data_IF_436221573225
#
_entry.id   IF_436221573225
#
_cell.length_a   1.000
_cell.length_b   1.000
_cell.length_c   1.000
_cell.angle_alpha   90.00
_cell.angle_beta   90.00
_cell.angle_gamma   90.00
#
_symmetry.space_group_name_H-M   'P 1'
#
loop_
_entity.id
_entity.type
_entity.pdbx_description
1 polymer ?
#
# COMPACT_ATOMS: atom_id res chain seq x y z
N UNK A 1 14.20 -11.05 -7.81
CA UNK A 1 13.11 -9.68 -7.26
C UNK A 1 13.79 -10.27 -5.63
N UNK A 2 14.34 -10.93 -4.95
CA UNK A 2 14.76 -11.02 -3.40
C UNK A 2 15.74 -9.95 -3.12
N UNK A 3 16.84 -9.31 -4.38
CA UNK A 3 17.02 -7.83 -4.30
C UNK A 3 16.17 -6.63 -3.54
N UNK A 4 15.15 -6.48 -3.82
CA UNK A 4 13.94 -6.08 -4.36
C UNK A 4 13.39 -5.23 -2.23
N UNK A 5 14.10 -4.91 -1.59
CA UNK A 5 13.76 -4.90 -0.26
C UNK A 5 12.93 -3.94 0.27
N UNK A 6 11.61 -3.96 0.89
CA UNK A 6 11.13 -2.59 1.23
C UNK A 6 11.97 -1.67 2.25
N UNK A 7 11.24 -0.45 2.07
CA UNK A 7 12.05 0.74 2.66
C UNK A 7 12.17 0.35 4.38
N UNK A 8 13.56 0.06 4.39
CA UNK A 8 13.82 -0.27 6.04
C UNK A 8 14.26 1.18 6.88
N UNK A 9 14.75 2.38 5.64
CA UNK A 9 15.16 3.62 7.09
C UNK A 9 14.20 4.14 8.13
N UNK A 10 12.89 3.77 7.46
CA UNK A 10 11.76 4.30 8.78
C UNK A 10 11.26 3.43 9.99
N UNK A 11 12.27 2.14 9.82
CA UNK A 11 12.11 1.26 10.94
C UNK A 11 12.49 2.13 12.44
N UNK A 12 12.70 2.90 12.37
CA UNK A 12 13.23 3.76 13.79
C UNK A 12 11.95 4.87 13.61
N UNK A 13 10.95 4.58 13.06
CA UNK A 13 10.14 5.80 12.84
C UNK A 13 8.51 5.01 13.94
N UNK A 14 8.71 3.62 12.68
CA UNK A 14 7.42 2.88 12.84
C UNK A 14 7.99 1.49 12.75
N UNK A 15 7.32 0.42 13.15
CA UNK A 15 8.04 -1.56 13.03
C UNK A 15 6.49 -1.89 13.16
N UNK A 16 6.13 -2.37 12.38
CA UNK A 16 4.87 -3.28 12.17
C UNK A 16 4.96 -4.51 13.11
N UNK A 17 6.11 -5.37 13.36
CA UNK A 17 5.94 -6.04 13.87
C UNK A 17 6.04 -5.91 15.15
N UNK A 18 5.83 -4.43 16.21
CA UNK A 18 6.42 -4.22 17.19
C UNK A 18 4.70 -3.59 17.91
N UNK A 19 4.29 -2.86 16.73
CA UNK A 19 2.87 -2.54 17.37
C UNK A 19 1.82 -3.18 17.51
N UNK A 20 1.06 -2.92 18.44
CA UNK A 20 -0.03 -4.13 18.54
C UNK A 20 -1.21 -3.59 18.19
N UNK A 21 -1.63 -2.20 17.14
CA UNK A 21 -2.50 -2.58 16.45
C UNK A 21 -2.07 -2.15 15.16
N UNK A 22 -0.99 -3.05 14.67
CA UNK A 22 -0.57 -3.39 13.22
C UNK A 22 -1.17 -4.57 13.12
N UNK A 23 -1.92 -5.25 12.01
CA UNK A 23 -1.91 -6.28 11.14
C UNK A 23 -0.53 -7.42 10.90
N UNK A 24 0.16 -6.94 11.30
CA UNK A 24 1.60 -7.50 11.15
C UNK A 24 2.35 -7.90 12.94
N UNK A 25 1.44 -6.97 14.08
CA UNK A 25 2.12 -7.34 15.16
C UNK A 25 2.42 -9.04 15.46
N UNK A 26 3.89 -8.63 16.08
CA UNK A 26 4.52 -10.25 16.54
C UNK A 26 4.44 -10.80 15.23
N UNK A 27 4.95 -10.46 14.16
CA UNK A 27 5.62 -11.40 13.13
C UNK A 27 7.07 -11.38 13.15
N UNK A 28 7.31 -12.44 12.98
CA UNK A 28 9.31 -12.74 13.04
C UNK A 28 9.48 -13.18 12.06
N UNK A 29 10.43 -12.06 11.26
CA UNK A 29 10.99 -12.10 10.07
C UNK A 29 11.93 -13.31 9.92
N UNK A 30 12.09 -13.94 9.33
CA UNK A 30 13.41 -15.04 9.09
C UNK A 30 14.41 -14.17 7.83
N UNK A 31 14.97 -13.68 8.40
CA UNK A 31 15.96 -14.14 6.67
C UNK A 31 16.85 -14.58 6.30
N UNK A 32 17.27 -15.68 7.19
CA UNK A 32 17.66 -17.00 6.56
C UNK A 32 17.18 -17.81 5.62
N UNK A 33 16.05 -17.92 5.71
CA UNK A 33 14.78 -18.04 4.62
C UNK A 33 14.44 -17.27 4.07
N UNK A 34 14.58 -17.76 2.82
CA UNK A 34 13.62 -17.36 1.41
C UNK A 34 12.52 -18.32 1.24
N UNK A 35 11.34 -17.97 2.09
CA UNK A 35 10.28 -18.90 1.59
C UNK A 35 9.33 -18.62 0.09
N UNK A 36 8.88 -17.17 0.24
CA UNK A 36 8.03 -16.82 -0.94
C UNK A 36 8.46 -16.36 -2.05
N UNK A 37 7.86 -16.68 -3.34
CA UNK A 37 7.91 -16.74 -4.56
C UNK A 37 6.84 -15.71 -5.68
N UNK A 38 7.14 -14.95 -6.26
CA UNK A 38 6.61 -14.09 -6.95
C UNK A 38 7.29 -14.85 -8.32
N UNK A 39 6.22 -15.40 -9.60
CA UNK A 39 6.93 -15.83 -10.66
C UNK A 39 7.40 -16.66 -10.53
N UNK A 40 7.87 -17.45 -9.30
CA UNK A 40 9.19 -18.58 -9.09
C UNK A 40 10.13 -17.93 -8.79
N UNK A 41 10.52 -16.80 -8.90
CA UNK A 41 11.30 -15.62 -7.88
C UNK A 41 11.48 -15.66 -6.42
N UNK A 42 12.35 -16.01 -5.62
CA UNK A 42 12.20 -15.28 -4.48
C UNK A 42 12.15 -14.38 -4.32
N UNK A 43 11.43 -13.76 -3.53
CA UNK A 43 11.46 -12.10 -2.74
C UNK A 43 11.39 -12.12 -1.14
N UNK A 44 12.08 -10.87 -0.82
CA UNK A 44 13.16 -10.52 0.32
C UNK A 44 12.05 -10.68 1.24
N UNK A 45 12.58 -11.37 2.29
CA UNK A 45 11.52 -12.37 3.66
C UNK A 45 10.70 -10.77 4.38
N UNK A 46 11.38 -9.59 5.00
CA UNK A 46 10.70 -8.33 5.19
C UNK A 46 9.63 -8.14 4.01
N UNK A 47 9.29 -8.53 2.93
CA UNK A 47 7.37 -8.59 2.78
C UNK A 47 6.81 -8.98 3.23
N UNK A 48 5.46 -8.89 3.46
CA UNK A 48 4.35 -8.94 4.34
C UNK A 48 3.57 -9.64 3.14
N UNK A 49 3.18 -11.32 3.51
CA UNK A 49 2.36 -11.72 2.99
C UNK A 49 0.82 -11.39 3.98
N UNK A 50 -0.07 -10.99 2.63
CA UNK A 50 -1.59 -9.96 2.84
C UNK A 50 -2.37 -11.21 3.01
N UNK A 51 -2.34 -12.22 2.39
CA UNK A 51 -3.18 -13.11 1.65
C UNK A 51 -3.26 -13.66 0.51
N UNK A 52 -2.44 -13.27 -0.39
CA UNK A 52 -2.48 -13.13 -1.64
C UNK A 52 -0.96 -13.43 -1.80
N UNK A 53 -0.58 -14.82 -2.80
CA UNK A 53 0.39 -14.79 -3.26
C UNK A 53 1.05 -14.51 -4.89
N UNK A 54 0.51 -13.58 -5.27
CA UNK A 54 1.15 -12.61 -6.56
C UNK A 54 1.35 -11.16 -5.88
N UNK A 55 0.78 -11.17 -4.92
CA UNK A 55 0.88 -9.10 -4.35
C UNK A 55 1.34 -9.07 -3.00
N UNK A 56 2.24 -8.79 -2.56
CA UNK A 56 2.96 -8.55 -1.00
C UNK A 56 2.78 -7.33 -1.03
N UNK A 57 3.07 -7.12 0.65
CA UNK A 57 3.03 -5.12 1.47
C UNK A 57 4.51 -4.78 2.09
N UNK A 58 4.32 -4.19 2.50
CA UNK A 58 4.95 -3.67 4.04
C UNK A 58 4.52 -2.30 4.37
N UNK A 59 3.73 -2.29 5.52
CA UNK A 59 3.48 -1.16 5.74
C UNK A 59 4.61 -0.54 6.96
N UNK A 60 4.84 0.59 6.14
CA UNK A 60 6.45 1.53 6.27
C UNK A 60 5.99 2.34 7.55
N UNK A 61 4.50 2.61 7.78
CA UNK A 61 4.44 3.89 9.05
C UNK A 61 3.03 3.77 9.08
N UNK A 62 2.35 4.04 10.32
CA UNK A 62 0.70 3.96 10.66
C UNK A 62 1.17 5.42 11.63
N UNK A 63 0.23 6.36 12.12
CA UNK A 63 -0.03 7.14 12.70
C UNK A 63 -1.31 7.13 12.57
N UNK A 64 -2.01 6.51 14.22
CA UNK A 64 -3.36 6.96 14.56
C UNK A 64 -4.04 8.15 15.16
N UNK A 65 -3.14 8.98 15.50
CA UNK A 65 -3.40 10.31 15.96
C UNK A 65 -4.14 11.19 14.65
N UNK A 66 -2.67 11.22 13.53
CA UNK A 66 -3.07 11.86 12.60
C UNK A 66 -4.06 11.13 11.37
N UNK A 67 -4.17 9.87 11.64
CA UNK A 67 -5.05 8.57 10.77
C UNK A 67 -4.35 8.46 9.62
N UNK A 68 -3.23 8.62 9.32
CA UNK A 68 -2.34 8.25 8.38
C UNK A 68 -1.70 6.42 8.38
N UNK A 69 -1.71 6.06 7.17
CA UNK A 69 -0.64 4.87 6.70
C UNK A 69 -0.30 4.75 5.87
N UNK A 70 1.23 4.48 5.51
CA UNK A 70 2.18 4.48 4.36
C UNK A 70 2.51 2.98 4.03
N UNK A 71 1.90 2.21 2.77
CA UNK A 71 1.84 1.06 2.58
C UNK A 71 2.58 1.20 1.39
N UNK A 72 4.20 0.07 1.23
CA UNK A 72 4.50 -0.11 -0.10
C UNK A 72 4.15 -1.78 -0.65
N UNK A 73 4.48 -1.65 -2.08
CA UNK A 73 3.91 -3.02 -2.78
C UNK A 73 4.79 -3.48 -3.17
N UNK A 74 4.73 -4.99 -3.52
CA UNK A 74 5.73 -5.65 -4.59
C UNK A 74 5.01 -6.76 -5.15
N UNK A 75 4.67 -6.68 -6.34
CA UNK A 75 4.29 -8.16 -6.84
C UNK A 75 3.43 -7.86 -8.45
N UNK A 76 2.63 -8.57 -8.52
CA UNK A 76 1.00 -8.36 -9.38
C UNK A 76 -0.03 -8.19 -8.27
N UNK A 77 -0.59 -7.51 -9.00
CA UNK A 77 -2.12 -6.97 -8.21
C UNK A 77 -3.09 -7.42 -9.28
N UNK A 78 -3.21 -8.57 -8.49
CA UNK A 78 -4.28 -9.57 -9.43
C UNK A 78 -5.82 -9.90 -8.99
N UNK A 79 -6.62 -8.78 -9.17
CA UNK A 79 -8.12 -8.99 -8.77
C UNK A 79 -9.09 -9.94 -9.43
N UNK A 80 -7.95 -10.30 -10.77
CA UNK A 80 -9.24 -10.99 -11.68
C UNK A 80 -9.21 -12.36 -11.40
N UNK A 81 -7.83 -12.71 -10.65
CA UNK A 81 -8.27 -13.84 -10.33
C UNK A 81 -7.89 -14.12 -8.53
N UNK A 82 -6.52 -13.97 -8.18
CA UNK A 82 -6.27 -13.93 -6.47
C UNK A 82 -7.38 -13.06 -5.78
N UNK A 83 -8.45 -12.04 -6.47
CA UNK A 83 -9.24 -11.50 -5.36
C UNK A 83 -8.40 -10.38 -4.83
N UNK A 84 -7.06 -9.81 -4.96
CA UNK A 84 -6.05 -9.14 -4.36
C UNK A 84 -6.29 -7.74 -3.40
N UNK A 85 -7.52 -7.28 -4.06
CA UNK A 85 -7.95 -6.28 -3.17
C UNK A 85 -8.71 -6.90 -2.09
N UNK A 86 -9.67 -7.79 -2.26
CA UNK A 86 -10.41 -8.54 -1.35
C UNK A 86 -9.28 -8.88 0.07
N UNK A 87 -7.89 -9.42 -0.12
CA UNK A 87 -7.18 -9.85 0.79
C UNK A 87 -6.56 -8.76 1.19
N UNK A 88 -6.18 -7.44 0.63
CA UNK A 88 -5.92 -6.35 1.34
C UNK A 88 -6.70 -5.54 2.02
N UNK A 89 -8.26 -5.51 1.82
CA UNK A 89 -8.88 -4.81 2.71
C UNK A 89 -9.07 -5.66 3.72
N UNK A 90 -9.49 -6.83 3.89
CA UNK A 90 -9.62 -7.65 4.61
C UNK A 90 -8.77 -8.41 5.63
N UNK A 91 -7.60 -8.49 5.80
CA UNK A 91 -6.61 -8.75 6.50
C UNK A 91 -5.37 -7.80 6.82
N UNK A 92 -5.71 -6.16 6.10
CA UNK A 92 -4.83 -5.25 6.41
C UNK A 92 -5.38 -3.58 6.35
N UNK A 93 -6.34 -3.68 5.86
CA UNK A 93 -7.25 -2.20 5.85
C UNK A 93 -8.25 -2.12 6.89
N UNK A 94 -9.42 -3.22 6.80
CA UNK A 94 -10.04 -2.98 8.40
C UNK A 94 -10.15 -2.78 9.68
N UNK A 95 -8.87 -3.69 9.98
CA UNK A 95 -7.96 -3.05 11.09
C UNK A 95 -7.15 -1.97 11.33
N UNK A 96 -6.47 -1.39 10.13
CA UNK A 96 -6.04 -0.02 10.15
C UNK A 96 -7.10 1.36 10.38
N UNK A 97 -8.60 0.98 9.92
CA UNK A 97 -9.43 1.42 9.64
C UNK A 97 -10.15 1.70 11.19
N UNK A 98 -10.06 0.55 11.67
CA UNK A 98 -10.92 0.22 12.69
C UNK A 98 -9.84 1.16 14.26
N UNK A 99 -8.68 1.24 14.20
CA UNK A 99 -7.56 1.98 14.51
C UNK A 99 -7.53 3.31 14.38
N UNK A 100 -8.47 3.55 13.11
CA UNK A 100 -8.51 5.26 13.00
C UNK A 100 -8.24 6.35 11.83
N UNK A 101 -7.21 4.97 11.31
CA UNK A 101 -6.62 5.68 10.14
C UNK A 101 -7.79 5.39 8.47
N UNK A 102 -7.51 7.04 8.28
CA UNK A 102 -8.44 7.23 7.44
C UNK A 102 -7.86 7.97 6.07
N UNK A 103 -6.85 7.97 5.98
CA UNK A 103 -5.80 8.28 4.74
C UNK A 103 -4.57 7.36 4.41
N UNK A 104 -4.51 6.93 3.22
CA UNK A 104 -3.57 6.07 3.11
C UNK A 104 -2.70 6.34 1.80
N UNK A 105 -1.25 6.29 1.94
CA UNK A 105 -0.66 6.22 0.82
C UNK A 105 -0.57 4.88 0.65
N UNK A 106 -0.79 4.62 -0.60
CA UNK A 106 0.13 3.43 -1.68
C UNK A 106 1.32 3.97 -2.80
N UNK A 107 2.32 2.82 -1.87
CA UNK A 107 3.73 3.07 -3.07
C UNK A 107 3.96 2.15 -3.71
N UNK A 108 3.90 2.30 -4.93
CA UNK A 108 3.33 1.10 -5.86
C UNK A 108 4.34 1.03 -6.91
N UNK A 109 5.25 1.71 -6.64
CA UNK A 109 6.51 1.66 -7.86
C UNK A 109 7.11 0.42 -7.96
N UNK A 110 7.00 -0.84 -7.29
CA UNK A 110 7.45 -2.17 -7.03
C UNK A 110 5.77 -3.04 -7.67
N UNK A 111 4.98 -2.39 -8.36
CA UNK A 111 3.83 -3.14 -8.83
C UNK A 111 4.24 -3.47 -9.87
N UNK A 112 4.23 -4.67 -10.54
CA UNK A 112 4.38 -4.98 -12.03
C UNK A 112 3.50 -5.17 -13.18
N UNK A 113 2.58 -5.41 -12.92
CA UNK A 113 1.26 -5.89 -13.23
C UNK A 113 -0.58 -5.68 -12.71
N UNK A 114 -1.19 -5.13 -13.45
CA UNK A 114 -2.49 -5.14 -12.43
C UNK A 114 -3.49 -5.38 -13.75
N UNK A 115 -4.28 -6.43 -12.91
CA UNK A 115 -5.49 -7.18 -13.81
C UNK A 115 -6.98 -7.35 -12.66
N UNK A 116 -7.74 -5.98 -13.54
CA UNK A 116 -8.67 -5.62 -12.69
C UNK A 116 -10.22 -6.56 -12.53
N UNK A 117 -11.02 -6.72 -11.89
CA UNK A 117 -11.69 -7.24 -11.66
C UNK A 117 -13.32 -6.25 -11.63
N UNK A 118 -14.37 -6.37 -10.58
CA UNK A 118 -15.08 -6.23 -10.07
C UNK A 118 -14.51 -4.59 -9.26
N UNK A 119 -15.27 -3.52 -9.33
CA UNK A 119 -14.44 -1.85 -8.26
C UNK A 119 -15.39 -2.25 -6.88
N UNK A 120 -15.88 -3.64 -6.28
CA UNK A 120 -16.93 -3.24 -5.06
C UNK A 120 -16.01 -3.38 -3.73
N UNK A 121 -14.49 -3.98 -3.68
CA UNK A 121 -14.03 -3.75 -2.52
C UNK A 121 -13.42 -2.08 -2.57
N UNK A 122 -13.08 -1.36 -3.52
CA UNK A 122 -11.95 -0.15 -3.55
C UNK A 122 -13.28 0.91 -3.47
N UNK A 123 -15.19 0.62 -3.42
CA UNK A 123 -15.56 1.31 -2.91
C UNK A 123 -16.09 0.83 -1.56
N UNK A 124 -16.15 0.10 -1.35
CA UNK A 124 -16.46 -0.30 0.31
C UNK A 124 -15.27 0.78 1.51
N UNK A 125 -13.78 0.35 0.67
CA UNK A 125 -12.78 0.84 1.41
C UNK A 125 -13.38 2.53 1.26
N UNK A 126 -13.11 2.86 0.16
CA UNK A 126 -13.37 4.72 0.26
C UNK A 126 -14.55 4.34 0.75
N UNK A 127 -15.80 4.02 1.17
CA UNK A 127 -16.97 4.79 1.74
C UNK A 127 -16.40 4.28 3.07
N UNK A 128 -15.66 3.46 4.16
CA UNK A 128 -15.26 3.43 5.01
C UNK A 128 -14.46 4.55 5.61
N UNK A 129 -13.50 5.08 5.01
CA UNK A 129 -13.05 5.97 5.42
C UNK A 129 -13.38 7.82 5.19
N UNK A 130 -14.63 7.72 5.34
CA UNK A 130 -15.48 8.61 4.83
C UNK A 130 -14.39 10.24 4.33
N UNK A 131 -14.52 10.93 5.10
CA UNK A 131 -13.87 12.33 4.62
C UNK A 131 -12.21 11.88 4.31
N UNK A 132 -11.70 10.93 4.35
CA UNK A 132 -10.72 10.67 4.41
C UNK A 132 -10.03 10.41 2.69
N UNK A 133 -9.28 9.88 2.53
CA UNK A 133 -8.84 9.51 0.93
C UNK A 133 -7.29 8.21 0.82
N UNK A 134 -7.08 8.12 -0.43
CA UNK A 134 -6.30 6.89 -0.87
C UNK A 134 -5.56 7.76 -1.89
N UNK A 135 -4.25 7.69 -2.04
CA UNK A 135 -3.71 7.90 -2.76
C UNK A 135 -2.48 7.17 -3.18
N UNK A 136 -2.24 6.92 -4.93
CA UNK A 136 -1.71 6.31 -5.57
C UNK A 136 -0.34 7.00 -5.90
N UNK A 137 0.33 6.93 -5.17
CA UNK A 137 2.41 7.54 -5.41
C UNK A 137 2.93 6.71 -6.07
N UNK A 138 3.71 7.67 -7.02
CA UNK A 138 4.71 6.79 -7.09
C UNK A 138 4.54 5.33 -8.26
N UNK A 139 2.76 5.33 -8.94
CA UNK A 139 2.21 3.52 -9.44
C UNK A 139 2.97 3.95 -11.26
N UNK A 140 3.64 2.96 -11.99
CA UNK A 140 3.70 3.16 -13.13
C UNK A 140 2.83 3.28 -14.29
N UNK A 141 3.39 4.52 -14.83
CA UNK A 141 1.83 4.84 -16.00
C UNK A 141 1.28 3.76 -16.38
N UNK A 142 1.40 2.52 -16.97
CA UNK A 142 0.82 1.80 -17.74
C UNK A 142 -0.05 0.81 -16.42
N UNK A 143 0.25 1.02 -14.93
CA UNK A 143 -0.62 0.34 -13.62
C UNK A 143 -1.71 1.19 -13.91
N UNK A 144 -1.49 2.95 -13.66
CA UNK A 144 -2.21 3.62 -13.89
C UNK A 144 -3.79 3.56 -14.67
N UNK A 145 -2.75 3.25 -15.60
CA UNK A 145 -3.81 3.15 -17.69
C UNK A 145 -4.53 1.75 -17.30
N UNK A 146 -4.30 0.64 -16.57
CA UNK A 146 -5.03 -0.26 -16.49
C UNK A 146 -6.06 0.22 -15.19
N UNK A 147 -5.50 0.71 -13.85
CA UNK A 147 -6.65 0.95 -13.02
C UNK A 147 -8.14 1.86 -13.23
N UNK A 148 -7.65 2.69 -14.15
CA UNK A 148 -8.42 3.70 -14.81
C UNK A 148 -9.88 3.13 -15.72
N UNK A 149 -8.85 1.95 -16.34
CA UNK A 149 -9.93 1.18 -17.11
C UNK A 149 -10.93 0.35 -16.33
N UNK A 150 -10.68 -0.02 -15.24
CA UNK A 150 -11.55 -0.21 -14.41
C UNK A 150 -11.92 0.78 -12.73
N UNK A 151 -12.47 1.94 -13.59
CA UNK A 151 -12.90 3.37 -13.27
C UNK A 151 -12.42 3.13 -11.29
N UNK A 152 -10.93 2.37 -10.79
CA UNK A 152 -10.54 2.82 -9.79
C UNK A 152 -9.87 4.01 -9.03
N UNK A 153 -9.95 5.15 -10.36
CA UNK A 153 -9.49 6.16 -10.19
C UNK A 153 -10.46 6.89 -9.54
N UNK A 154 -12.01 6.49 -9.23
CA UNK A 154 -12.96 7.13 -8.73
C UNK A 154 -12.78 7.01 -7.36
N UNK A 155 -12.41 5.80 -6.39
CA UNK A 155 -11.84 5.81 -5.19
C UNK A 155 -10.51 6.37 -4.82
N UNK A 156 -9.27 5.38 -5.57
CA UNK A 156 -8.11 6.05 -5.50
C UNK A 156 -7.65 7.43 -5.91
N UNK A 157 -6.83 8.35 -5.31
CA UNK A 157 -6.16 9.40 -6.33
C UNK A 157 -5.06 9.48 -6.70
N UNK A 158 -5.20 9.31 -8.06
CA UNK A 158 -3.69 8.60 -8.96
C UNK A 158 -3.55 9.96 -10.15
N UNK A 159 -2.33 9.52 -10.68
CA UNK A 159 -1.60 10.43 -11.69
C UNK A 159 -1.41 11.66 -11.39
N UNK A 160 -1.09 12.66 -12.51
CA UNK A 160 -0.30 14.33 -12.14
C UNK A 160 0.57 14.73 -10.84
N UNK A 161 0.92 15.06 -10.03
CA UNK A 161 1.95 15.44 -9.04
C UNK A 161 2.36 14.17 -8.21
N UNK A 162 1.30 12.99 -7.74
CA UNK A 162 1.62 12.07 -7.35
C UNK A 162 2.70 11.10 -7.33
N UNK A 163 3.83 11.21 -8.53
CA UNK A 163 4.31 10.91 -8.63
C UNK A 163 5.77 11.45 -7.96
N UNK A 164 6.12 11.02 -6.60
CA UNK A 164 7.29 11.67 -5.83
C UNK A 164 8.15 10.38 -6.11
N UNK A 165 9.14 11.58 -6.90
CA UNK A 165 10.79 10.65 -7.19
C UNK A 165 11.78 10.24 -6.41
N UNK A 166 12.07 11.28 -4.92
CA UNK A 166 12.23 11.06 -4.00
C UNK A 166 11.82 10.98 -2.12
N UNK A 167 10.54 10.50 -2.35
CA UNK A 167 9.74 10.11 -1.30
C UNK A 167 10.10 9.33 -0.53
N UNK A 168 11.99 8.58 -0.33
CA UNK A 168 12.58 8.29 0.38
C UNK A 168 13.87 9.09 1.39
N UNK A 169 13.70 10.24 0.39
CA UNK A 169 14.72 11.12 1.51
C UNK A 169 13.66 11.74 1.92
N UNK A 170 12.50 11.74 2.76
CA UNK A 170 11.54 12.75 3.28
C UNK A 170 11.16 11.46 4.81
N UNK A 171 10.87 12.12 5.41
CA UNK A 171 10.53 11.48 7.39
C UNK A 171 9.31 11.25 6.77
N UNK A 172 8.39 9.93 7.30
CA UNK A 172 7.48 9.61 7.13
C UNK A 172 6.22 10.65 7.49
N UNK A 173 6.11 11.53 8.44
CA UNK A 173 5.31 12.75 7.84
C UNK A 173 5.76 13.43 7.08
N UNK A 174 6.41 13.69 6.31
CA UNK A 174 6.90 15.09 5.52
C UNK A 174 6.34 13.84 4.52
N UNK A 175 6.34 12.99 4.39
CA UNK A 175 5.75 12.43 3.10
C UNK A 175 3.66 12.72 3.31
N UNK A 176 3.72 12.06 3.82
CA UNK A 176 2.18 12.75 4.36
C UNK A 176 1.66 14.28 4.48
N UNK A 177 2.75 14.91 4.83
CA UNK A 177 2.20 16.20 4.63
C UNK A 177 2.20 17.00 3.03
N UNK A 178 3.18 16.38 2.11
CA UNK A 178 2.95 16.34 1.12
C UNK A 178 2.32 15.82 0.04
N UNK A 179 1.84 14.75 0.46
CA UNK A 179 0.72 14.42 -0.27
C UNK A 179 -0.80 14.68 0.42
N UNK A 180 -1.10 14.96 1.72
CA UNK A 180 -2.25 15.82 1.79
C UNK A 180 -2.38 17.25 1.00
N UNK A 181 -1.12 18.16 0.78
CA UNK A 181 -1.26 18.99 -0.04
C UNK A 181 -1.56 18.77 -1.37
N UNK A 182 -1.20 17.81 -2.13
CA UNK A 182 -1.42 17.56 -3.68
C UNK A 182 -2.76 16.55 -3.57
N UNK A 183 -3.16 15.85 -2.55
CA UNK A 183 -4.80 16.04 -3.00
C UNK A 183 -5.61 16.99 -2.33
N UNK A 184 -5.70 18.20 -1.54
CA UNK A 184 -6.16 18.86 -1.69
C UNK A 184 -6.03 20.04 -2.66
N UNK A 185 -5.53 20.35 -3.33
CA UNK A 185 -5.16 21.02 -5.09
C UNK A 185 -6.41 20.30 -5.77
N UNK A 186 -6.87 19.15 -5.65
CA UNK A 186 -7.62 18.78 -6.87
C UNK A 186 -9.11 18.53 -6.43
N UNK A 187 -9.13 19.07 -5.05
CA UNK A 187 -10.23 19.13 -4.97
C UNK A 187 -11.32 20.62 -4.60
N UNK A 188 -9.90 21.33 -4.73
CA UNK A 188 -10.35 23.12 -5.81
C UNK A 188 -10.67 23.22 -7.12
#
# INVERSE_FOLDING_TARGET
>A
MHDIEPYYNWLGYYDPARDERSPFYGKEYNYDVYSETIYGYYIDPAWDFMGSETLYIKVLYADYINGYAIIEFIGEWNDAINNDIMHLKRNVIDSMIANGITRFILIGENIMNFHGSDDSYYEEWFDDIGDGWIAAVSFPDFIRDELMKYNIDRYINMGGTLQIDRWRTLTPQALCEVTARLIQRRLE
#
